data_IF_628102775598
#
_entry.id   IF_628102775598
#
_cell.length_a   1.000
_cell.length_b   1.000
_cell.length_c   1.000
_cell.angle_alpha   90.00
_cell.angle_beta   90.00
_cell.angle_gamma   90.00
#
_symmetry.space_group_name_H-M   'P 1'
#
loop_
_entity.id
_entity.type
_entity.pdbx_description
1 polymer ?
#
# COMPACT_ATOMS: atom_id res chain seq x y z
N UNK A 1 10.48 -0.14 -12.49
CA UNK A 1 11.57 -0.27 -11.26
C UNK A 1 12.52 -1.27 -10.58
N UNK A 2 13.86 -0.66 -9.81
CA UNK A 2 14.57 -1.82 -9.26
C UNK A 2 14.40 -1.79 -7.77
N UNK A 3 14.33 -2.50 -7.42
CA UNK A 3 14.38 -2.59 -5.72
C UNK A 3 14.75 -4.28 -4.93
N UNK A 4 15.96 -3.97 -3.60
CA UNK A 4 16.64 -5.04 -3.37
C UNK A 4 15.77 -5.99 -2.57
N UNK A 5 14.98 -6.19 -3.00
CA UNK A 5 13.86 -7.26 -2.25
C UNK A 5 13.90 -8.99 -2.49
N UNK A 6 15.18 -9.25 -3.61
CA UNK A 6 15.60 -10.69 -3.58
C UNK A 6 14.48 -11.51 -4.67
N UNK A 7 14.98 -12.94 -4.80
CA UNK A 7 13.61 -13.25 -5.49
C UNK A 7 12.93 -14.56 -4.35
N UNK A 8 11.64 -13.94 -5.41
CA UNK A 8 10.72 -15.16 -4.87
C UNK A 8 9.57 -15.90 -5.33
N UNK A 9 8.58 -15.88 -5.33
CA UNK A 9 7.13 -15.84 -6.29
C UNK A 9 6.32 -15.18 -6.13
N UNK A 10 6.37 -13.73 -5.29
CA UNK A 10 5.62 -12.55 -5.39
C UNK A 10 6.86 -10.69 -5.55
N UNK A 11 8.28 -11.19 -5.63
CA UNK A 11 9.36 -10.56 -5.75
C UNK A 11 10.09 -10.64 -6.02
N UNK A 12 10.49 -9.91 -7.93
CA UNK A 12 11.64 -10.13 -8.57
C UNK A 12 12.79 -8.68 -8.75
N UNK A 13 13.76 -8.74 -8.44
CA UNK A 13 14.85 -6.83 -8.41
C UNK A 13 14.01 -6.14 -9.77
N UNK A 14 13.89 -6.41 -10.44
CA UNK A 14 13.20 -5.71 -11.76
C UNK A 14 11.77 -5.86 -11.61
N UNK A 15 10.84 -4.77 -12.05
CA UNK A 15 9.42 -4.96 -11.89
C UNK A 15 8.60 -3.75 -12.47
N UNK A 16 7.46 -3.69 -12.90
CA UNK A 16 6.74 -2.90 -13.19
C UNK A 16 5.50 -2.39 -12.57
N UNK A 17 5.98 -0.89 -12.18
CA UNK A 17 4.55 -0.11 -11.59
C UNK A 17 4.06 0.79 -12.37
N UNK A 18 2.92 0.91 -12.71
CA UNK A 18 1.80 2.17 -13.11
C UNK A 18 1.55 3.37 -11.28
N UNK A 19 1.99 4.58 -11.65
CA UNK A 19 1.98 5.73 -10.75
C UNK A 19 1.04 6.44 -11.56
N UNK A 20 -0.15 7.22 -10.95
CA UNK A 20 -0.68 8.46 -11.08
C UNK A 20 -0.83 9.25 -10.09
N UNK A 21 -1.14 10.39 -10.18
CA UNK A 21 -1.57 11.33 -8.78
C UNK A 21 -2.81 12.34 -9.90
N UNK A 22 -3.64 12.58 -8.80
CA UNK A 22 -4.30 13.44 -9.07
C UNK A 22 -4.75 14.57 -7.82
N UNK A 23 -4.45 15.59 -8.93
CA UNK A 23 -4.72 17.07 -7.47
C UNK A 23 -6.08 17.36 -7.56
N UNK A 24 -6.25 18.27 -6.20
CA UNK A 24 -7.86 18.57 -5.55
C UNK A 24 -8.56 17.67 -5.41
N UNK A 25 -8.30 16.50 -5.55
CA UNK A 25 -8.99 14.95 -5.40
C UNK A 25 -9.00 14.61 -4.11
N UNK A 26 -9.39 13.61 -3.73
CA UNK A 26 -10.07 13.02 -2.05
C UNK A 26 -9.90 11.58 -2.17
N UNK A 27 -9.19 10.99 -1.17
CA UNK A 27 -8.69 9.51 -0.98
C UNK A 27 -9.57 8.81 -1.47
N UNK A 28 -11.18 9.18 -0.78
CA UNK A 28 -12.04 8.18 -1.19
C UNK A 28 -12.38 8.32 -2.96
N UNK A 29 -12.11 9.09 -3.83
CA UNK A 29 -12.16 9.39 -5.39
C UNK A 29 -11.28 8.29 -5.63
N UNK A 30 -10.34 8.96 -5.27
CA UNK A 30 -9.02 7.44 -5.75
C UNK A 30 -9.23 6.51 -5.74
N UNK A 31 -9.48 5.80 -4.58
CA UNK A 31 -10.30 4.50 -4.32
C UNK A 31 -10.96 3.90 -5.19
N UNK A 32 -11.73 4.89 -5.48
CA UNK A 32 -12.89 4.61 -6.44
C UNK A 32 -12.87 4.27 -7.94
N UNK A 33 -11.49 5.43 -8.37
CA UNK A 33 -10.99 5.53 -9.50
C UNK A 33 -10.39 4.10 -9.72
N UNK A 34 -9.38 3.69 -8.66
CA UNK A 34 -8.60 2.72 -8.74
C UNK A 34 -9.70 1.19 -8.63
N UNK A 35 -10.22 1.05 -8.07
CA UNK A 35 -11.46 -0.07 -8.34
C UNK A 35 -12.13 -0.24 -9.66
N UNK A 36 -12.14 0.96 -10.27
CA UNK A 36 -12.88 0.80 -11.75
C UNK A 36 -11.79 0.61 -11.87
N UNK A 37 -10.95 0.93 -12.35
CA UNK A 37 -9.52 0.68 -13.20
C UNK A 37 -9.12 -1.10 -13.21
N UNK A 38 -9.27 -1.38 -12.42
CA UNK A 38 -8.94 -2.61 -11.76
C UNK A 38 -10.19 -3.76 -12.17
N UNK A 39 -11.72 -3.38 -11.97
CA UNK A 39 -12.55 -3.81 -12.64
C UNK A 39 -12.35 -3.74 -14.30
N UNK A 40 -11.81 -2.56 -15.05
CA UNK A 40 -12.45 -2.41 -16.44
C UNK A 40 -11.02 -3.71 -16.98
N UNK A 41 -9.60 -3.27 -16.70
CA UNK A 41 -9.10 -4.64 -16.89
C UNK A 41 -9.47 -5.54 -16.51
N UNK A 42 -10.09 -6.26 -16.32
CA UNK A 42 -10.16 -7.28 -15.63
C UNK A 42 -11.25 -8.36 -16.55
N UNK A 43 -12.60 -6.96 -16.33
CA UNK A 43 -13.16 -7.44 -17.47
C UNK A 43 -12.80 -7.54 -19.15
N UNK A 44 -12.10 -6.52 -19.34
CA UNK A 44 -11.39 -6.27 -20.61
C UNK A 44 -10.27 -7.85 -21.10
N UNK A 45 -10.05 -8.69 -20.27
CA UNK A 45 -9.08 -10.15 -20.17
C UNK A 45 -10.24 -11.07 -20.22
N UNK A 46 -10.94 -11.11 -18.96
CA UNK A 46 -11.56 -12.33 -19.03
C UNK A 46 -13.14 -12.22 -19.27
N UNK A 47 -13.85 -11.24 -19.64
CA UNK A 47 -14.63 -10.73 -19.53
C UNK A 47 -15.89 -11.09 -18.67
N UNK A 48 -15.06 -10.61 -17.31
CA UNK A 48 -15.71 -11.29 -16.20
C UNK A 48 -15.61 -10.35 -15.11
N UNK A 49 -15.82 -9.63 -13.96
CA UNK A 49 -15.17 -9.35 -12.50
C UNK A 49 -14.81 -10.62 -11.32
N UNK A 50 -15.60 -11.68 -12.23
CA UNK A 50 -14.94 -12.53 -11.56
C UNK A 50 -13.85 -13.81 -11.61
N UNK A 51 -12.77 -13.72 -10.91
CA UNK A 51 -11.27 -14.47 -11.77
C UNK A 51 -10.76 -15.70 -10.91
N UNK A 52 -10.24 -16.76 -11.34
CA UNK A 52 -9.60 -17.20 -10.20
C UNK A 52 -8.00 -17.26 -10.02
N UNK A 53 -8.10 -17.32 -8.76
CA UNK A 53 -6.52 -17.15 -8.27
C UNK A 53 -6.33 -18.29 -7.56
N UNK A 54 -5.43 -19.52 -7.81
CA UNK A 54 -4.99 -20.70 -7.56
C UNK A 54 -6.43 -21.28 -7.62
N UNK A 55 -6.86 -21.85 -5.85
CA UNK A 55 -8.28 -22.58 -5.86
C UNK A 55 -9.13 -21.89 -5.50
N UNK A 56 -8.78 -20.32 -5.14
CA UNK A 56 -10.20 -19.24 -4.71
C UNK A 56 -10.75 -18.98 -6.06
N UNK A 57 -11.86 -18.15 -5.84
CA UNK A 57 -12.44 -17.46 -6.41
C UNK A 57 -13.05 -15.67 -5.75
N UNK A 58 -12.19 -14.92 -6.70
CA UNK A 58 -12.04 -13.93 -6.56
C UNK A 58 -13.46 -12.45 -6.99
N UNK A 59 -14.03 -12.19 -6.63
CA UNK A 59 -15.23 -10.98 -6.75
C UNK A 59 -14.64 -9.64 -6.51
N UNK A 60 -13.88 -9.12 -8.10
CA UNK A 60 -13.24 -8.03 -8.21
C UNK A 60 -14.35 -7.25 -8.56
N UNK A 61 -16.18 -7.49 -8.64
CA UNK A 61 -17.16 -6.14 -8.82
C UNK A 61 -17.41 -6.31 -6.90
N UNK A 62 -16.61 -6.40 -6.07
CA UNK A 62 -17.34 -6.12 -4.50
C UNK A 62 -15.99 -5.89 -4.19
N UNK A 63 -15.47 -4.65 -4.02
CA UNK A 63 -14.31 -4.19 -3.00
C UNK A 63 -14.85 -3.81 -1.97
N UNK A 64 -14.59 -3.78 -0.58
CA UNK A 64 -14.69 -3.41 0.59
C UNK A 64 -13.34 -2.38 0.87
N UNK A 65 -13.70 -1.67 2.31
CA UNK A 65 -12.58 -1.04 3.21
C UNK A 65 -12.60 -1.38 4.69
N UNK A 66 -11.72 -1.96 4.93
CA UNK A 66 -11.80 -1.86 6.33
C UNK A 66 -10.45 -1.39 7.25
N UNK A 67 -10.54 -0.49 8.21
CA UNK A 67 -9.42 0.05 9.02
C UNK A 67 -8.66 -1.35 9.33
N UNK A 68 -7.09 -0.92 9.38
CA UNK A 68 -6.07 -1.70 9.65
C UNK A 68 -6.05 -2.49 11.58
N UNK A 69 -6.35 -2.02 12.39
CA UNK A 69 -6.97 -1.80 13.45
C UNK A 69 -8.26 -2.32 13.32
N UNK A 70 -9.07 -2.68 13.05
CA UNK A 70 -10.48 -3.37 13.07
C UNK A 70 -9.78 -4.77 12.06
N UNK A 71 -8.92 -5.29 11.34
CA UNK A 71 -8.78 -6.08 10.97
C UNK A 71 -7.43 -7.09 11.95
N UNK A 72 -6.59 -6.26 12.79
CA UNK A 72 -6.00 -6.53 13.25
C UNK A 72 -6.53 -7.18 14.58
N UNK A 73 -7.64 -6.55 15.62
CA UNK A 73 -8.38 -6.85 16.64
C UNK A 73 -9.27 -8.21 15.56
N UNK A 74 -9.98 -8.45 14.51
CA UNK A 74 -10.58 -9.28 14.11
C UNK A 74 -9.98 -10.80 14.15
N UNK A 75 -8.75 -10.82 13.77
CA UNK A 75 -7.93 -12.04 13.75
C UNK A 75 -6.67 -12.37 15.17
N UNK A 76 -6.58 -11.29 15.88
CA UNK A 76 -5.87 -11.63 17.36
C UNK A 76 -6.88 -11.20 18.49
N UNK A 77 -7.80 -12.53 18.73
CA UNK A 77 -9.13 -12.84 19.93
C UNK A 77 -8.74 -12.78 20.70
N UNK A 78 -7.10 -12.48 21.54
CA UNK A 78 -6.93 -11.98 22.53
C UNK A 78 -6.33 -10.68 23.13
N UNK A 79 -6.75 -9.75 21.82
CA UNK A 79 -6.58 -8.35 22.02
C UNK A 79 -7.41 -7.84 22.51
N UNK A 80 -7.96 -6.66 22.85
CA UNK A 80 -8.80 -5.83 22.91
C UNK A 80 -8.85 -4.44 22.16
N UNK A 81 -9.55 -3.92 22.72
CA UNK A 81 -9.67 -2.07 21.62
C UNK A 81 -8.45 -1.48 22.27
N UNK A 82 -8.82 -1.61 23.84
CA UNK A 82 -7.67 -0.78 24.45
C UNK A 82 -6.06 -1.35 24.59
N UNK A 83 -6.00 -2.36 23.74
CA UNK A 83 -4.69 -3.06 23.07
C UNK A 83 -4.25 -2.37 22.34
N UNK A 84 -5.22 -1.85 21.35
CA UNK A 84 -5.29 -1.86 19.74
C UNK A 84 -4.70 0.15 20.13
N UNK A 85 -5.89 0.78 20.59
CA UNK A 85 -5.50 1.92 20.86
C UNK A 85 -4.37 2.44 21.54
N UNK A 86 -3.49 1.53 22.74
CA UNK A 86 -1.97 1.64 23.48
C UNK A 86 -1.47 1.80 22.44
N UNK A 87 -1.59 0.63 21.44
CA UNK A 87 -0.17 0.31 20.35
C UNK A 87 0.61 1.16 19.89
N UNK A 88 1.63 0.95 19.92
CA UNK A 88 2.51 1.93 18.91
C UNK A 88 2.43 1.27 17.55
N UNK A 89 2.48 1.93 16.49
CA UNK A 89 2.35 2.00 14.79
C UNK A 89 2.85 1.00 14.29
N UNK A 90 4.17 0.83 14.93
CA UNK A 90 5.18 -0.32 13.88
C UNK A 90 4.82 -1.54 14.31
N UNK A 91 4.42 -2.08 15.68
CA UNK A 91 3.77 -3.11 16.30
C UNK A 91 2.60 -3.72 15.50
N UNK A 92 1.46 -2.42 15.43
CA UNK A 92 0.07 -2.49 15.01
C UNK A 92 0.68 -2.92 13.24
N UNK A 93 1.24 -2.57 12.38
CA UNK A 93 1.66 -2.90 11.24
C UNK A 93 2.21 -4.32 11.50
N UNK A 94 3.36 -4.64 12.58
CA UNK A 94 3.69 -5.69 11.89
C UNK A 94 3.06 -7.16 12.68
N UNK A 95 1.94 -6.61 13.50
CA UNK A 95 1.04 -7.19 13.92
C UNK A 95 -0.46 -7.71 11.83
N UNK A 96 -0.65 -6.77 12.01
CA UNK A 96 -1.46 -6.71 10.46
C UNK A 96 -0.43 -7.66 9.19
N UNK A 97 0.69 -7.30 8.81
CA UNK A 97 1.76 -8.40 8.01
C UNK A 97 1.90 -9.88 8.26
N UNK A 98 1.72 -10.15 9.99
CA UNK A 98 1.99 -11.23 9.94
C UNK A 98 0.05 -12.10 10.12
N UNK A 99 -0.44 -11.61 10.46
CA UNK A 99 -1.96 -12.41 10.90
C UNK A 99 -2.91 -11.56 9.77
N UNK A 100 -2.72 -11.03 9.15
CA UNK A 100 -4.11 -10.31 8.35
C UNK A 100 -3.55 -10.65 6.72
N UNK A 101 -2.71 -10.14 6.27
CA UNK A 101 -2.21 -10.04 4.83
C UNK A 101 -2.69 -11.14 4.59
N UNK A 102 -1.75 -12.36 3.99
CA UNK A 102 -2.01 -13.12 3.78
C UNK A 102 -3.74 -13.80 3.71
N UNK A 103 -4.68 -13.51 4.49
CA UNK A 103 -5.82 -14.01 4.84
C UNK A 103 -7.26 -12.97 4.10
N UNK A 104 -6.23 -11.76 3.05
CA UNK A 104 -6.72 -10.85 2.53
C UNK A 104 -7.58 -11.42 1.04
N UNK A 105 -8.24 -11.92 0.99
CA UNK A 105 -8.01 -13.23 -0.68
C UNK A 105 -9.51 -12.17 -1.22
N UNK A 106 -10.12 -11.39 -0.74
CA UNK A 106 -11.03 -10.54 -1.36
C UNK A 106 -10.60 -9.95 -1.73
N UNK A 107 -11.04 -8.75 -2.99
CA UNK A 107 -10.83 -7.25 -2.63
C UNK A 107 -10.93 -6.16 -1.38
N UNK A 108 -9.57 -5.65 -0.86
CA UNK A 108 -9.90 -5.57 0.43
C UNK A 108 -9.05 -4.08 0.24
N UNK A 109 -9.56 -2.61 0.55
CA UNK A 109 -8.90 -1.39 0.54
C UNK A 109 -8.61 -1.04 2.41
N UNK A 110 -7.19 -1.65 2.58
CA UNK A 110 -6.81 -1.51 4.18
C UNK A 110 -6.28 0.11 4.36
N UNK A 111 -7.21 0.93 5.28
CA UNK A 111 -7.29 2.70 5.61
C UNK A 111 -6.70 2.32 6.98
N UNK A 112 -6.23 3.68 7.51
CA UNK A 112 -6.16 4.47 8.60
C UNK A 112 -4.89 3.22 9.36
N UNK A 113 -4.08 3.46 8.49
CA UNK A 113 -2.54 3.17 8.61
C UNK A 113 -1.75 4.57 9.92
N UNK A 114 -1.57 3.97 10.81
CA UNK A 114 -0.24 5.11 11.88
C UNK A 114 0.40 5.60 10.89
N UNK A 115 0.89 7.12 11.63
CA UNK A 115 1.50 8.04 10.81
C UNK A 115 3.17 7.29 10.53
N UNK A 116 3.40 7.16 12.14
CA UNK A 116 4.93 6.83 12.19
C UNK A 116 5.56 5.83 10.69
N UNK A 117 4.54 4.78 10.28
CA UNK A 117 4.75 3.93 9.09
C UNK A 117 4.24 4.85 7.78
N UNK A 118 3.96 5.81 7.60
CA UNK A 118 3.52 6.63 6.71
C UNK A 118 4.35 8.02 6.51
N UNK A 119 5.56 8.30 6.01
CA UNK A 119 6.33 9.33 6.63
C UNK A 119 5.96 10.64 4.95
N UNK A 120 5.64 9.95 4.02
CA UNK A 120 4.85 10.94 3.16
C UNK A 120 3.87 11.12 2.79
N UNK A 121 2.80 10.94 3.73
CA UNK A 121 1.65 10.50 3.55
C UNK A 121 1.05 11.69 4.32
N UNK A 122 0.07 12.88 4.27
CA UNK A 122 -0.65 14.02 5.23
C UNK A 122 -1.54 12.69 6.24
N UNK A 123 -1.31 13.19 7.33
CA UNK A 123 -2.05 13.20 7.88
C UNK A 123 -3.81 13.37 8.14
N UNK A 124 -4.34 12.16 8.12
CA UNK A 124 -5.78 12.55 8.55
C UNK A 124 -6.23 14.21 9.16
N UNK A 125 -7.19 14.41 9.00
CA UNK A 125 -7.92 15.99 9.89
C UNK A 125 -8.23 15.76 10.77
N UNK A 126 -9.43 14.70 10.93
CA UNK A 126 -10.24 14.14 11.96
C UNK A 126 -9.08 13.63 13.01
N UNK A 127 -8.15 12.58 12.52
CA UNK A 127 -7.28 11.44 13.46
C UNK A 127 -5.78 12.08 13.00
N UNK A 128 -5.27 12.79 13.85
CA UNK A 128 -3.94 13.59 13.39
C UNK A 128 -3.07 12.46 13.77
N UNK A 129 -3.38 10.53 14.41
CA UNK A 129 -2.29 9.72 14.49
C UNK A 129 -2.89 8.90 13.32
N UNK A 130 -3.40 8.99 12.38
CA UNK A 130 -3.61 8.01 11.08
C UNK A 130 -3.20 8.84 10.10
N UNK A 131 -2.44 8.28 9.08
CA UNK A 131 -2.30 8.77 7.70
C UNK A 131 -3.62 8.85 6.54
N UNK A 132 -4.08 9.54 5.88
CA UNK A 132 -4.60 9.39 4.76
C UNK A 132 -4.14 8.50 3.42
N UNK A 133 -3.76 7.08 3.43
CA UNK A 133 -3.30 6.43 2.83
C UNK A 133 -4.23 4.90 2.77
N UNK A 134 -4.14 4.22 1.93
CA UNK A 134 -4.62 3.01 1.55
C UNK A 134 -3.56 2.23 1.09
N UNK A 135 -4.07 0.76 1.22
CA UNK A 135 -3.46 -0.03 0.71
C UNK A 135 -4.51 -1.28 0.37
N UNK A 136 -3.90 -1.77 -0.88
CA UNK A 136 -5.14 -2.76 -1.80
C UNK A 136 -4.58 -4.01 -1.70
N UNK A 137 -5.25 -4.80 -1.19
CA UNK A 137 -4.93 -6.11 -1.20
C UNK A 137 -5.92 -7.33 -1.58
N UNK A 138 -5.67 -7.92 -2.48
CA UNK A 138 -6.37 -8.97 -3.39
C UNK A 138 -5.67 -10.08 -3.18
N UNK A 139 -6.06 -11.62 -2.90
CA UNK A 139 -5.51 -12.99 -3.24
C UNK A 139 -4.43 -12.88 -1.90
N UNK A 140 -4.74 -12.07 -0.66
CA UNK A 140 -3.17 -12.01 -0.22
C UNK A 140 -2.11 -11.05 -0.79
N UNK A 141 -2.40 -10.33 -1.55
CA UNK A 141 -1.01 -9.62 -2.00
C UNK A 141 -1.39 -8.17 -1.89
N UNK A 142 -0.63 -7.36 -1.66
CA UNK A 142 -0.76 -6.23 -1.94
C UNK A 142 -0.37 -5.70 -3.26
N UNK A 143 -1.46 -5.37 -3.94
CA UNK A 143 -1.84 -4.87 -5.72
C UNK A 143 -1.44 -2.80 -5.83
N UNK A 144 -2.05 -2.22 -4.64
CA UNK A 144 -1.70 -0.96 -5.20
C UNK A 144 -1.74 -0.07 -3.55
N UNK A 145 -1.06 0.88 -3.86
CA UNK A 145 -1.03 1.29 -2.67
C UNK A 145 -1.25 2.83 -2.65
N UNK A 146 -1.86 4.04 -1.69
CA UNK A 146 -2.07 5.65 -2.29
C UNK A 146 -2.28 6.32 -1.38
N UNK A 147 -1.71 7.45 -1.53
CA UNK A 147 -2.03 8.18 -0.24
C UNK A 147 -1.79 10.05 -0.45
N UNK A 148 -2.93 10.48 0.11
CA UNK A 148 -2.77 11.79 0.46
C UNK A 148 -1.66 12.40 0.56
N UNK A 149 -0.43 13.07 -0.51
CA UNK A 149 0.85 13.83 -0.72
C UNK A 149 0.52 14.29 0.74
N UNK A 150 1.57 14.60 1.67
CA UNK A 150 2.38 15.46 2.61
C UNK A 150 2.78 16.45 1.21
N UNK A 151 2.46 17.55 1.77
CA UNK A 151 2.23 18.68 0.81
C UNK A 151 2.81 20.30 1.75
N UNK A 152 2.75 20.01 3.49
CA UNK A 152 3.59 20.70 3.77
C UNK A 152 5.00 21.04 4.06
N UNK A 153 5.54 21.65 3.94
CA UNK A 153 7.17 21.59 4.30
C UNK A 153 7.70 21.73 5.52
N UNK A 154 6.97 21.98 6.55
CA UNK A 154 7.42 21.96 7.95
C UNK A 154 7.48 20.63 8.82
N UNK A 155 5.87 19.77 8.14
CA UNK A 155 5.82 18.58 8.69
C UNK A 155 6.22 17.65 8.20
N UNK A 156 6.78 18.07 6.76
CA UNK A 156 7.90 17.21 5.93
C UNK A 156 9.48 17.39 6.68
N UNK A 157 9.38 18.38 6.74
CA UNK A 157 10.86 18.32 7.51
C UNK A 157 11.24 17.50 9.07
N UNK A 158 10.34 17.76 9.89
CA UNK A 158 10.08 17.00 11.22
C UNK A 158 10.44 15.55 10.64
N UNK A 159 9.19 14.88 9.82
CA UNK A 159 9.19 13.36 9.59
C UNK A 159 10.43 13.05 8.90
N UNK A 160 11.41 13.62 8.05
CA UNK A 160 12.67 13.55 7.61
C UNK A 160 13.81 13.44 9.07
N UNK A 161 13.33 14.35 9.71
CA UNK A 161 14.74 14.26 11.26
C UNK A 161 14.18 13.26 12.00
N UNK A 162 13.04 12.56 12.13
CA UNK A 162 11.97 11.30 12.79
C UNK A 162 13.21 10.48 12.26
N UNK A 163 13.13 10.04 10.85
CA UNK A 163 13.59 8.80 9.93
C UNK A 163 15.35 9.15 9.97
N UNK A 164 15.86 10.00 10.15
CA UNK A 164 17.15 10.16 10.30
C UNK A 164 17.24 8.97 11.86
N UNK A 165 16.57 9.70 12.89
CA UNK A 165 16.75 9.21 14.57
C UNK A 165 15.98 7.61 14.15
N UNK A 166 15.66 7.26 13.35
CA UNK A 166 15.37 5.75 13.15
C UNK A 166 16.58 5.35 12.74
N UNK A 167 16.96 5.34 11.76
CA UNK A 167 18.25 5.28 11.10
C UNK A 167 18.94 5.12 11.90
N UNK A 168 19.66 6.02 12.58
CA UNK A 168 21.09 5.98 13.78
C UNK A 168 20.71 4.96 14.79
N UNK A 169 19.39 4.16 14.90
CA UNK A 169 18.90 3.51 15.92
C UNK A 169 19.00 1.90 15.42
N UNK A 170 19.45 1.76 13.59
CA UNK A 170 19.47 0.70 13.38
C UNK A 170 18.27 0.20 12.40
N UNK A 171 17.61 0.74 12.37
CA UNK A 171 16.15 1.02 10.98
C UNK A 171 16.84 0.95 9.40
N UNK A 172 17.12 0.09 8.91
CA UNK A 172 17.74 0.19 7.71
C UNK A 172 16.58 0.19 6.35
N UNK A 173 15.63 0.50 6.45
CA UNK A 173 14.97 1.28 5.43
C UNK A 173 13.92 2.89 5.79
N UNK A 174 14.76 3.06 6.78
CA UNK A 174 14.37 4.98 6.99
C UNK A 174 15.39 5.71 6.53
N UNK A 175 14.57 6.88 6.01
CA UNK A 175 15.33 7.89 5.18
C UNK A 175 16.27 8.44 5.09
N UNK A 176 16.88 9.23 4.52
CA UNK A 176 17.55 10.25 4.67
C UNK A 176 17.19 11.40 4.57
N UNK A 177 17.56 12.47 5.37
CA UNK A 177 17.22 13.85 5.54
C UNK A 177 17.25 14.48 4.01
N UNK A 178 16.02 14.72 2.82
CA UNK A 178 16.31 15.46 1.82
C UNK A 178 15.40 16.93 1.40
N UNK A 179 17.12 17.71 1.45
CA UNK A 179 16.48 19.08 2.17
C UNK A 179 16.41 19.81 0.76
N UNK A 180 16.57 18.85 -0.59
CA UNK A 180 15.89 19.59 -1.65
C UNK A 180 14.45 19.28 -2.24
N UNK A 181 14.17 18.34 -1.78
CA UNK A 181 12.57 17.99 -1.32
C UNK A 181 11.43 18.90 -0.21
N UNK A 182 12.37 19.01 0.49
CA UNK A 182 11.81 20.46 1.17
C UNK A 182 11.48 21.63 0.81
N UNK A 183 12.62 21.66 0.03
CA UNK A 183 12.62 23.04 -0.75
C UNK A 183 11.82 23.12 -1.63
N UNK A 184 11.83 21.84 -2.42
CA UNK A 184 10.90 21.99 -3.73
C UNK A 184 9.18 22.04 -2.82
N UNK A 185 9.08 21.48 -2.17
CA UNK A 185 7.58 21.86 -1.34
C UNK A 185 7.23 23.17 -0.74
N UNK A 186 8.41 24.44 -0.36
CA UNK A 186 8.15 25.46 -0.23
C UNK A 186 7.54 26.49 -1.05
N UNK A 187 7.84 26.08 -2.42
CA UNK A 187 7.40 26.63 -3.83
C UNK A 187 6.12 25.91 -4.31
N UNK A 188 5.14 25.58 -2.74
CA UNK A 188 3.76 24.77 -3.15
C UNK A 188 3.34 23.95 -4.06
N UNK A 189 3.20 22.88 -3.25
CA UNK A 189 2.67 21.85 -3.96
C UNK A 189 0.58 21.46 -3.63
N UNK A 190 0.34 21.85 -4.59
CA UNK A 190 -1.54 21.49 -4.55
C UNK A 190 -1.87 20.23 -3.70
N UNK A 191 -3.13 20.14 -2.97
CA UNK A 191 -3.23 18.84 -2.41
C UNK A 191 -3.34 17.84 -3.75
N UNK A 192 -2.63 16.67 -3.23
CA UNK A 192 -2.67 15.98 -4.17
C UNK A 192 -2.88 14.23 -3.72
N UNK A 193 -3.48 13.34 -4.48
CA UNK A 193 -3.72 12.10 -4.22
C UNK A 193 -2.51 10.77 -4.95
N UNK A 194 -1.82 10.16 -4.80
CA UNK A 194 -0.60 9.85 -5.47
C UNK A 194 -1.24 7.91 -5.18
N UNK A 195 -1.07 7.12 -6.03
CA UNK A 195 -1.08 5.77 -6.50
C UNK A 195 0.34 5.00 -6.93
N UNK A 196 0.25 4.03 -6.59
CA UNK A 196 1.25 3.04 -7.30
C UNK A 196 0.50 1.68 -7.38
N UNK A 197 0.33 1.08 -8.33
CA UNK A 197 -0.42 0.11 -9.00
C UNK A 197 1.06 -1.35 -9.39
N UNK A 198 1.09 -2.31 -8.42
CA UNK A 198 2.46 -3.57 -9.40
C UNK A 198 1.78 -3.97 -10.46
N UNK A 199 1.90 -3.75 -11.61
CA UNK A 199 1.50 -4.16 -12.57
C UNK A 199 1.85 -5.33 -12.80
N UNK A 200 3.03 -6.22 -12.60
CA UNK A 200 3.07 -7.16 -12.73
C UNK A 200 2.23 -8.19 -11.56
N UNK A 201 1.55 -7.97 -10.36
CA UNK A 201 1.00 -8.63 -9.68
C UNK A 201 -0.60 -8.25 -9.84
N UNK A 202 -0.63 -7.39 -10.55
CA UNK A 202 -1.78 -7.16 -10.94
C UNK A 202 -2.21 -8.22 -12.43
N UNK A 203 -1.33 -8.19 -13.42
CA UNK A 203 -1.49 -9.13 -14.19
C UNK A 203 -1.52 -10.73 -13.96
N UNK A 204 -0.19 -11.41 -12.81
CA UNK A 204 -0.54 -12.37 -12.03
C UNK A 204 -1.55 -13.03 -11.80
N UNK A 205 -2.60 -11.88 -11.07
CA UNK A 205 -4.02 -12.47 -10.69
C UNK A 205 -4.95 -11.90 -11.92
N UNK A 206 -5.09 -11.12 -12.39
CA UNK A 206 -6.09 -11.75 -14.16
C UNK A 206 -5.52 -12.75 -14.90
N UNK A 207 -4.97 -13.38 -14.75
CA UNK A 207 -4.71 -14.27 -15.59
C UNK A 207 -4.17 -15.25 -14.99
N UNK A 208 -4.91 -15.28 -13.56
CA UNK A 208 -3.90 -16.83 -12.78
C UNK A 208 -3.15 -17.82 -12.72
N UNK A 209 -1.92 -16.38 -12.79
CA UNK A 209 -0.30 -16.76 -12.42
C UNK A 209 0.00 -16.49 -11.09
N UNK A 210 0.76 -17.88 -10.43
CA UNK A 210 0.79 -17.40 -8.96
C UNK A 210 2.46 -17.12 -8.38
N UNK A 211 2.80 -17.35 -9.65
CA UNK A 211 4.20 -16.23 -9.75
C UNK A 211 4.55 -15.53 -10.63
N UNK A 212 5.41 -14.37 -10.04
CA UNK A 212 5.40 -13.19 -10.93
C UNK A 212 6.67 -13.76 -12.08
N UNK A 213 7.51 -14.67 -11.74
CA UNK A 213 8.09 -15.25 -13.15
C UNK A 213 7.38 -15.65 -14.70
N UNK A 214 6.05 -15.82 -14.31
CA UNK A 214 5.03 -16.50 -14.98
C UNK A 214 4.67 -15.29 -15.72
N UNK A 215 4.81 -13.80 -15.79
CA UNK A 215 4.26 -13.01 -16.12
C UNK A 215 5.23 -12.02 -16.55
N UNK A 216 7.07 -12.53 -16.14
CA UNK A 216 8.03 -11.70 -16.92
C UNK A 216 8.44 -12.40 -17.83
N UNK A 217 8.85 -10.93 -18.95
CA UNK A 217 9.09 -11.59 -20.02
C UNK A 217 10.68 -12.18 -19.94
N UNK A 218 11.32 -11.60 -18.71
CA UNK A 218 13.06 -11.52 -18.78
C UNK A 218 12.86 -12.42 -17.42
N UNK A 219 12.27 -13.23 -16.05
CA UNK A 219 12.57 -13.58 -15.19
C UNK A 219 14.21 -13.31 -14.48
N UNK A 220 14.71 -12.65 -13.44
CA UNK A 220 15.93 -13.26 -12.83
C UNK A 220 15.37 -14.80 -12.39
N UNK A 221 17.06 -15.53 -12.50
CA UNK A 221 16.98 -16.97 -12.11
C UNK A 221 17.80 -17.06 -10.64
N UNK A 222 17.79 -17.95 -9.64
CA UNK A 222 18.74 -18.13 -8.78
C UNK A 222 20.25 -18.79 -9.76
N UNK A 223 20.87 -18.53 -9.78
CA UNK A 223 22.29 -19.55 -10.26
C UNK A 223 22.17 -20.65 -9.21
#
# INVERSE_FOLDING_TARGET
SFRNEGLSTRHNPEFTMLEYYEAFTSLSNTIEFTENMIKTASKKVNESEKIKWGDDEIDLGNFRQASLADLVLAENKDLTQDDIDKMDGMKLLELFENSVEDKLIQPTFVIGYPVEVSPLSRRNNDNPEIADRFELFIGGKEIANGFCELNDPDDQAERFSEQVKAKDTGDKEAMSFDEDYVIALEHGMPPAVGVGIGVDRLVMMITNQTSIRDVLLFPQLKS
#
